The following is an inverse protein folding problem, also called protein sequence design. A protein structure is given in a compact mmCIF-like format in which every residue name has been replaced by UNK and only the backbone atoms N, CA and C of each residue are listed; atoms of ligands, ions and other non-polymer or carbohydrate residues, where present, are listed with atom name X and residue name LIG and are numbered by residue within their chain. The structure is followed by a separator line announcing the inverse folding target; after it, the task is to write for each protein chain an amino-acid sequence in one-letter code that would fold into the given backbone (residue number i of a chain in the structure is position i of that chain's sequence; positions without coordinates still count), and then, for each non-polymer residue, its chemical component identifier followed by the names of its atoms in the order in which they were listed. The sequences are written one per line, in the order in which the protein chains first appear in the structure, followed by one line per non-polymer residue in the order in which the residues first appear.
data_IF_194342655073
#
_entry.id   IF_194342655073
#
_cell.length_a   1.000
_cell.length_b   1.000
_cell.length_c   1.000
_cell.angle_alpha   90.00
_cell.angle_beta   90.00
_cell.angle_gamma   90.00
#
_symmetry.space_group_name_H-M   'P 1'
#
loop_
_entity.id
_entity.type
_entity.pdbx_description
1 polymer ?
#
# COMPACT_ATOMS: atom_id res chain seq x y z
N UNK A 1 9.65 4.74 -14.52
CA UNK A 1 8.85 4.00 -14.14
C UNK A 1 8.49 4.25 -12.30
N UNK A 2 7.28 4.14 -12.32
CA UNK A 2 6.82 4.40 -11.09
C UNK A 2 7.07 3.32 -9.21
N UNK A 3 7.33 3.31 -8.70
CA UNK A 3 7.64 2.20 -7.82
C UNK A 3 6.65 0.74 -7.67
N UNK A 4 5.38 1.68 -7.90
CA UNK A 4 4.05 0.95 -8.51
C UNK A 4 4.37 0.18 -8.88
N UNK A 5 4.70 0.34 -10.40
CA UNK A 5 5.18 -0.33 -11.65
C UNK A 5 6.06 -1.51 -11.52
N UNK A 6 6.82 -1.12 -10.98
CA UNK A 6 8.20 -2.14 -10.59
C UNK A 6 7.96 -2.64 -9.84
N UNK A 7 6.72 -2.79 -8.74
CA UNK A 7 6.17 -3.64 -7.15
C UNK A 7 5.49 -4.65 -8.15
N UNK A 8 4.56 -3.84 -8.67
CA UNK A 8 3.22 -4.86 -10.02
C UNK A 8 4.02 -5.90 -10.77
N UNK A 9 5.36 -5.47 -11.38
CA UNK A 9 6.10 -6.62 -12.21
C UNK A 9 6.78 -7.14 -11.63
N UNK A 10 7.49 -7.12 -10.10
CA UNK A 10 8.18 -7.65 -9.69
C UNK A 10 8.04 -9.01 -8.69
N UNK A 11 6.14 -8.63 -8.40
CA UNK A 11 5.75 -9.51 -7.69
C UNK A 11 5.46 -10.51 -7.86
N UNK A 12 4.88 -10.89 -9.02
CA UNK A 12 4.86 -12.31 -9.69
C UNK A 12 6.03 -13.06 -10.10
N UNK A 13 7.34 -12.34 -9.80
CA UNK A 13 9.07 -12.60 -10.42
C UNK A 13 9.36 -13.22 -9.58
N UNK A 14 9.89 -12.20 -8.75
CA UNK A 14 10.93 -11.92 -7.83
C UNK A 14 10.65 -10.94 -6.32
N UNK A 15 9.98 -12.03 -5.30
CA UNK A 15 9.44 -11.14 -4.09
C UNK A 15 10.88 -10.54 -3.41
N UNK A 16 11.78 -11.12 -3.24
CA UNK A 16 12.97 -10.11 -2.91
C UNK A 16 13.17 -8.66 -3.61
N UNK A 17 12.81 -8.67 -4.75
CA UNK A 17 13.00 -7.67 -5.36
C UNK A 17 11.56 -7.01 -4.96
N UNK A 18 10.29 -7.12 -5.15
CA UNK A 18 9.18 -6.71 -4.56
C UNK A 18 9.40 -6.16 -3.45
N UNK A 19 10.06 -6.90 -2.85
CA UNK A 19 10.25 -6.57 -0.80
C UNK A 19 11.15 -5.30 -0.79
N UNK A 20 12.40 -5.25 -1.65
CA UNK A 20 12.80 -3.83 -1.50
C UNK A 20 12.61 -3.06 -2.40
N UNK A 21 11.75 -2.93 -3.02
CA UNK A 21 10.96 -1.85 -3.75
C UNK A 21 10.02 -1.61 -2.34
N UNK A 22 9.31 -2.02 -1.44
CA UNK A 22 8.60 -2.06 -0.17
C UNK A 22 9.22 -0.67 0.46
N UNK A 23 10.25 -1.78 0.98
CA UNK A 23 11.57 -0.57 1.71
C UNK A 23 11.98 0.15 1.31
N UNK A 24 12.49 0.52 0.29
CA UNK A 24 12.53 1.82 -0.82
C UNK A 24 11.18 2.63 -0.86
N UNK A 25 10.20 2.56 -0.85
CA UNK A 25 9.13 3.64 -0.36
C UNK A 25 8.77 3.70 0.96
N UNK A 26 9.03 3.02 1.97
CA UNK A 26 9.06 3.18 3.24
C UNK A 26 9.41 4.17 3.94
N UNK A 27 11.46 3.82 3.15
CA UNK A 27 12.24 4.84 3.54
C UNK A 27 12.03 5.92 3.26
N UNK A 28 11.78 6.07 2.13
CA UNK A 28 11.10 7.86 1.07
C UNK A 28 9.95 8.53 2.05
N UNK A 29 9.29 7.87 2.31
CA UNK A 29 8.12 7.90 3.35
C UNK A 29 8.31 8.49 4.62
N UNK A 30 9.69 7.86 5.18
CA UNK A 30 9.82 7.97 6.74
C UNK A 30 10.93 9.53 6.29
N UNK A 31 11.77 9.36 5.03
CA UNK A 31 12.41 10.48 5.08
C UNK A 31 11.60 12.09 4.58
N UNK A 32 10.45 11.77 3.80
CA UNK A 32 9.62 12.96 4.19
C UNK A 32 10.38 13.15 2.22
N UNK A 33 10.90 12.71 1.33
CA UNK A 33 11.07 12.77 0.10
C UNK A 33 9.53 12.32 -1.12
N UNK A 34 9.10 11.04 -0.21
CA UNK A 34 7.43 11.05 -0.72
C UNK A 34 6.32 11.25 0.19
N UNK A 35 5.34 12.14 0.00
CA UNK A 35 4.41 12.03 0.83
C UNK A 35 3.08 10.87 0.69
N UNK A 36 2.63 10.43 1.94
CA UNK A 36 1.51 9.39 1.37
C UNK A 36 0.49 10.14 -0.05
N UNK A 37 0.44 11.03 0.82
CA UNK A 37 -0.88 11.28 -0.78
C UNK A 37 -0.28 10.78 -2.51
N UNK A 38 0.54 11.54 -2.29
CA UNK A 38 1.29 11.34 -3.77
C UNK A 38 1.45 9.45 -3.97
N UNK A 39 1.78 8.85 -2.56
CA UNK A 39 1.82 7.73 -2.89
C UNK A 39 0.25 6.65 -3.15
N UNK A 40 -0.97 6.94 -2.76
CA UNK A 40 -2.16 6.81 -2.55
C UNK A 40 -2.63 7.36 -4.27
N UNK A 41 -2.57 8.30 -4.49
CA UNK A 41 -3.02 8.73 -5.82
C UNK A 41 -2.01 8.15 -6.42
N UNK A 42 -0.44 7.42 -6.67
CA UNK A 42 -0.05 7.12 -7.88
C UNK A 42 -0.91 5.43 -7.74
N UNK A 43 -1.16 5.13 -6.67
CA UNK A 43 -1.81 3.71 -6.66
C UNK A 43 -3.48 4.00 -7.26
N UNK A 44 -3.97 4.86 -7.25
CA UNK A 44 -5.64 5.25 -8.32
C UNK A 44 -5.62 4.70 -9.21
N UNK A 45 -4.99 4.71 -10.15
CA UNK A 45 -5.34 4.07 -12.03
C UNK A 45 -5.00 2.37 -11.64
N UNK A 46 -4.07 1.96 -10.78
CA UNK A 46 -4.30 0.52 -10.51
C UNK A 46 -4.95 -0.10 -9.40
N UNK A 47 -5.63 0.73 -8.40
CA UNK A 47 -6.77 0.12 -7.13
C UNK A 47 -8.11 0.38 -7.86
N UNK A 48 -8.11 1.48 -9.29
CA UNK A 48 -9.41 0.97 -9.94
C UNK A 48 -9.52 0.88 -11.21
N UNK A 49 -8.73 -0.45 -11.26
CA UNK A 49 -8.34 -1.24 -12.21
C UNK A 49 -9.41 -1.96 -13.03
N UNK A 50 -10.01 -2.31 -13.61
CA UNK A 50 -11.16 -3.53 -14.15
C UNK A 50 -10.74 -5.12 -13.63
N UNK A 51 -9.45 -5.16 -13.97
CA UNK A 51 -8.53 -6.58 -13.63
C UNK A 51 -8.13 -6.23 -11.85
N UNK A 52 -9.09 -7.33 -11.32
CA UNK A 52 -9.47 -7.96 -9.86
C UNK A 52 -7.77 -8.36 -9.39
N UNK A 53 -6.87 -8.89 -10.21
CA UNK A 53 -5.90 -9.58 -9.88
C UNK A 53 -4.65 -8.02 -9.28
N UNK A 54 -5.11 -7.07 -10.49
CA UNK A 54 -3.92 -5.78 -10.31
C UNK A 54 -4.49 -5.04 -9.27
N UNK A 55 -5.91 -5.03 -9.35
CA UNK A 55 -6.14 -4.22 -7.38
C UNK A 55 -5.73 -4.63 -6.70
N UNK A 56 -5.86 -6.50 -6.40
CA UNK A 56 -5.71 -6.80 -5.21
C UNK A 56 -3.94 -6.61 -5.01
N UNK A 57 -3.20 -6.88 -5.87
CA UNK A 57 -1.77 -6.58 -6.28
C UNK A 57 -1.03 -5.14 -5.58
N UNK A 58 -1.88 -4.25 -6.00
CA UNK A 58 -1.70 -3.05 -5.57
C UNK A 58 -2.05 -2.42 -4.31
N UNK A 59 -3.37 -3.47 -3.77
CA UNK A 59 -4.00 -3.17 -2.03
C UNK A 59 -2.63 -4.11 -1.55
N UNK A 60 -2.12 -4.93 -1.83
CA UNK A 60 -0.74 -5.90 -1.26
C UNK A 60 0.92 -4.87 -1.08
N UNK A 61 0.84 -4.36 -2.11
CA UNK A 61 2.16 -3.36 -2.10
C UNK A 61 1.60 -2.39 -1.03
N UNK A 62 0.58 -1.37 -0.62
CA UNK A 62 -0.03 -0.58 0.02
C UNK A 62 0.30 -1.19 1.21
N UNK A 63 -0.27 -2.24 1.71
CA UNK A 63 -0.26 -2.79 2.94
C UNK A 63 1.25 -3.09 3.25
N UNK A 64 2.12 -3.57 2.14
CA UNK A 64 3.30 -4.34 2.87
C UNK A 64 4.36 -2.67 2.81
N UNK A 65 4.28 -1.59 2.31
CA UNK A 65 4.16 -0.53 2.71
C UNK A 65 4.08 0.29 3.65
N UNK A 66 3.07 0.06 4.29
CA UNK A 66 2.35 0.63 5.68
C UNK A 66 3.12 0.03 6.51
N UNK A 67 3.05 -1.88 6.64
CA UNK A 67 3.45 -2.80 7.34
C UNK A 67 5.37 -2.73 7.47
N UNK A 68 5.57 -1.66 6.36
CA UNK A 68 7.28 -1.35 6.66
C UNK A 68 7.54 -0.18 7.15
N UNK A 69 6.86 1.17 6.97
CA UNK A 69 6.94 2.36 7.61
C UNK A 69 7.29 2.55 9.30
N UNK A 70 8.16 3.12 9.56
CA UNK A 70 8.39 3.16 11.36
C UNK A 70 7.21 3.67 11.96
N UNK A 71 7.35 3.50 13.20
CA UNK A 71 6.09 4.11 13.80
C UNK A 71 6.63 5.57 14.15
N UNK A 72 5.43 6.52 14.31
CA UNK A 72 4.96 7.87 14.26
C UNK A 72 5.45 8.63 12.57
N UNK A 73 6.17 8.03 11.63
CA UNK A 73 5.88 8.46 10.09
C UNK A 73 4.63 9.36 9.85
N UNK A 74 3.26 8.41 10.32
CA UNK A 74 2.16 8.64 9.99
C UNK A 74 1.47 8.99 10.90
N UNK A 75 0.77 10.64 10.61
CA UNK A 75 0.22 11.44 11.67
C UNK A 75 -1.17 10.60 11.98
N UNK A 76 -1.99 10.75 12.79
CA UNK A 76 -3.36 10.39 13.65
C UNK A 76 -4.31 10.57 12.14
N UNK A 77 -4.31 11.67 12.11
CA UNK A 77 -5.32 12.29 10.28
C UNK A 77 -5.00 11.28 9.27
N UNK A 78 -3.69 11.26 8.71
CA UNK A 78 -3.45 9.92 7.83
C UNK A 78 -3.89 8.55 8.21
N UNK A 79 -3.70 8.03 9.42
CA UNK A 79 -3.66 6.71 9.80
C UNK A 79 -5.69 6.73 9.82
N UNK A 80 -6.20 7.39 10.39
CA UNK A 80 -7.53 7.64 9.67
C UNK A 80 -8.25 7.54 8.60
N UNK A 81 -7.67 8.91 8.07
CA UNK A 81 -8.17 8.07 6.64
C UNK A 81 -7.28 7.09 5.29
N UNK A 82 -6.53 6.42 6.06
CA UNK A 82 -6.09 5.51 5.36
C UNK A 82 -7.17 4.01 5.57
N UNK A 83 -7.64 4.31 7.25
CA UNK A 83 -8.84 3.02 7.56
C UNK A 83 -10.06 3.17 6.76
N UNK A 84 -10.48 4.43 6.81
CA UNK A 84 -11.47 4.78 6.16
C UNK A 84 -11.27 4.25 4.64
N UNK A 85 -10.26 4.53 3.84
CA UNK A 85 -10.00 4.29 2.41
C UNK A 85 -10.34 2.67 2.59
N UNK A 86 -9.46 2.00 3.14
CA UNK A 86 -9.37 0.30 2.47
C UNK A 86 -10.20 -0.24 3.51
N UNK A 87 -10.95 0.58 4.42
CA UNK A 87 -12.26 -0.04 4.42
C UNK A 87 -13.36 0.06 3.65
N UNK A 88 -13.17 0.91 3.10
CA UNK A 88 -14.14 1.75 1.97
C UNK A 88 -13.51 0.29 0.75
N UNK A 89 -12.63 0.07 0.30
CA UNK A 89 -12.21 -0.89 -1.01
C UNK A 89 -13.13 -2.70 -0.50
N UNK A 90 -12.65 -3.35 0.97
CA UNK A 90 -13.47 -4.11 1.31
C UNK A 90 -15.07 -4.62 0.63
N UNK A 91 -15.42 -3.27 0.62
CA UNK A 91 -17.27 -3.33 0.67
C UNK A 91 -17.23 -3.94 -0.94
N UNK A 92 -16.55 -3.31 -2.05
CA UNK A 92 -16.24 -3.23 -3.33
C UNK A 92 -15.75 -4.13 -3.78
N UNK A 93 -14.96 -4.95 -3.16
CA UNK A 93 -13.97 -5.94 -3.44
C UNK A 93 -13.46 -7.15 -2.91
N UNK A 94 -13.78 -8.34 -3.19
CA UNK A 94 -13.88 -9.41 -2.45
C UNK A 94 -12.85 -9.95 -2.63
N UNK A 95 -11.56 -10.06 -4.07
CA UNK A 95 -10.10 -10.39 -3.39
C UNK A 95 -9.36 -9.87 -2.87
N UNK A 96 -9.93 -8.46 -2.98
CA UNK A 96 -8.80 -7.56 -2.25
C UNK A 96 -8.60 -7.68 -0.52
N UNK A 97 -9.54 -8.45 -0.11
CA UNK A 97 -9.98 -8.63 1.41
C UNK A 97 -9.29 -8.89 2.27
N UNK A 98 -8.10 -9.84 1.71
CA UNK A 98 -6.66 -10.42 2.72
C UNK A 98 -5.92 -9.32 2.55
N UNK A 99 -5.38 -8.51 1.62
CA UNK A 99 -5.04 -7.33 1.15
C UNK A 99 -5.01 -5.87 2.48
N UNK A 100 -6.79 -5.45 2.26
CA UNK A 100 -7.39 -4.86 3.10
C UNK A 100 -7.04 -5.41 4.61
N UNK A 101 -7.15 -6.32 5.04
CA UNK A 101 -6.71 -6.97 6.44
C UNK A 101 -5.88 -6.54 6.80
N UNK A 102 -4.52 -7.10 6.21
CA UNK A 102 -2.90 -6.97 6.40
C UNK A 102 -3.02 -5.69 6.44
N UNK A 103 -3.09 -4.45 5.74
CA UNK A 103 -3.24 -3.33 6.12
C UNK A 103 -3.47 -2.50 7.07
N UNK A 104 -4.77 -3.02 7.31
CA UNK A 104 -5.64 -2.74 8.83
C UNK A 104 -4.96 -2.89 10.18
N UNK A 105 -4.67 -4.85 9.76
CA UNK A 105 -3.68 -5.00 11.56
C UNK A 105 -2.25 -3.84 11.15
N UNK A 106 -1.60 -4.04 10.19
CA UNK A 106 -0.07 -3.23 10.42
C UNK A 106 -0.64 -1.51 10.51
N UNK A 107 -1.81 -1.19 10.53
CA UNK A 107 -1.64 0.25 11.28
C UNK A 107 -2.77 0.03 12.45
N UNK A 108 -2.90 -0.55 12.94
CA UNK A 108 -3.18 -1.23 14.18
C UNK A 108 -2.03 -0.85 15.30
N UNK A 109 -1.11 -2.15 14.69
CA UNK A 109 0.08 -2.31 15.23
C UNK A 109 1.04 -0.97 15.27
N UNK A 110 0.69 0.29 14.15
CA UNK A 110 1.70 1.09 14.49
C UNK A 110 0.74 2.85 15.50
N UNK A 111 -0.26 1.59 15.98
CA UNK A 111 -1.10 3.17 17.18
C UNK A 111 -0.67 3.06 18.15
#
# INVERSE_FOLDING_TARGET
MSDVQLYLFEADKNKTEATRIVFQTARRLESKELKLVDLVESLGEYLNNEEASLRSKSMAYLSEVLGAVPLKVLSRQQRALLCDFILSRIVDDSEGIGSCAKALLALEERG
#
